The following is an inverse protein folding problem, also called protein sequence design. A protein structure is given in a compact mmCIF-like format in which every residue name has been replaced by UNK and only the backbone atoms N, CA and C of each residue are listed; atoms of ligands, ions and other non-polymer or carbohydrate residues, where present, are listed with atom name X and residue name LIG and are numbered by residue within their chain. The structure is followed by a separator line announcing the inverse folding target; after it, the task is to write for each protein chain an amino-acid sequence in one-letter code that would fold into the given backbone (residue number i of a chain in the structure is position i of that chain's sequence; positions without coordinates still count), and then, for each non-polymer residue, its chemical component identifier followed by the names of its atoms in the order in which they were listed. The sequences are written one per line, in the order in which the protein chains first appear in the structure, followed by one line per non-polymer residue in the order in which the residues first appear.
data_IF_212140910278
#
_entry.id   IF_212140910278
#
_cell.length_a   1.000
_cell.length_b   1.000
_cell.length_c   1.000
_cell.angle_alpha   90.00
_cell.angle_beta   90.00
_cell.angle_gamma   90.00
#
_symmetry.space_group_name_H-M   'P 1'
#
loop_
_entity.id
_entity.type
_entity.pdbx_description
1 polymer ?
#
# COMPACT_ATOMS: atom_id res chain seq x y z
N UNK A 1 -26.26 15.37 -10.01
CA UNK A 1 -26.57 15.09 -8.05
C UNK A 1 -25.07 14.42 -8.26
N UNK A 2 -24.23 15.60 -8.31
CA UNK A 2 -22.61 14.76 -7.74
C UNK A 2 -22.15 15.01 -6.45
N UNK A 3 -23.34 15.04 -5.45
CA UNK A 3 -23.18 13.92 -3.82
C UNK A 3 -22.97 12.51 -4.15
N UNK A 4 -23.31 11.91 -4.94
CA UNK A 4 -23.27 10.27 -4.65
C UNK A 4 -22.03 10.23 -5.39
N UNK A 5 -22.00 10.75 -6.31
CA UNK A 5 -20.64 10.20 -7.55
C UNK A 5 -19.54 10.75 -6.64
N UNK A 6 -19.07 12.02 -5.46
CA UNK A 6 -18.13 12.46 -4.92
C UNK A 6 -18.13 11.59 -3.97
N UNK A 7 -19.50 10.74 -2.99
CA UNK A 7 -19.00 10.07 -1.95
C UNK A 7 -18.94 8.80 -2.53
N UNK A 8 -18.82 8.11 -3.70
CA UNK A 8 -18.38 7.22 -4.19
C UNK A 8 -16.81 7.03 -4.23
N UNK A 9 -16.52 8.73 -5.04
CA UNK A 9 -14.94 8.42 -5.42
C UNK A 9 -14.00 8.76 -3.72
N UNK A 10 -15.07 9.06 -2.84
CA UNK A 10 -13.88 8.93 -1.35
C UNK A 10 -13.94 7.79 -0.91
N UNK A 11 -15.16 7.06 -0.84
CA UNK A 11 -15.28 5.70 -0.58
C UNK A 11 -13.94 4.61 -1.35
N UNK A 12 -13.27 4.75 -2.49
CA UNK A 12 -13.00 4.27 -3.63
C UNK A 12 -11.31 4.43 -2.98
N UNK A 13 -11.55 5.97 -3.12
CA UNK A 13 -9.65 6.88 -2.91
C UNK A 13 -9.60 6.15 -1.17
N UNK A 14 -9.91 6.17 -0.57
CA UNK A 14 -10.13 5.43 1.03
C UNK A 14 -9.65 4.05 0.95
N UNK A 15 -10.59 2.92 0.46
CA UNK A 15 -10.32 2.16 0.25
C UNK A 15 -8.72 1.93 -0.43
N UNK A 16 -8.77 2.10 -1.04
CA UNK A 16 -7.14 2.64 -2.26
C UNK A 16 -5.80 2.63 -1.06
N UNK A 17 -6.17 3.55 -0.47
CA UNK A 17 -5.29 4.19 0.52
C UNK A 17 -4.88 3.37 1.12
N UNK A 18 -6.15 2.15 1.89
CA UNK A 18 -6.20 1.43 3.59
C UNK A 18 -5.28 0.27 2.60
N UNK A 19 -5.42 -0.01 1.49
CA UNK A 19 -4.98 -1.57 0.39
C UNK A 19 -3.10 -1.03 0.07
N UNK A 20 -3.58 0.33 -0.10
CA UNK A 20 -1.57 1.10 -0.13
C UNK A 20 -1.09 0.48 1.07
N UNK A 21 -1.52 0.90 2.38
CA UNK A 21 -0.73 0.82 3.61
C UNK A 21 -0.63 -0.65 4.10
N UNK A 22 -1.43 -1.54 3.93
CA UNK A 22 -1.78 -3.24 3.99
C UNK A 22 -0.58 -3.59 3.47
N UNK A 23 -0.57 -3.43 1.97
CA UNK A 23 0.80 -3.77 1.10
C UNK A 23 1.97 -3.11 1.39
N UNK A 24 2.24 -2.35 2.31
CA UNK A 24 3.49 -1.51 3.10
C UNK A 24 3.67 -2.31 3.98
N UNK A 25 2.44 -2.54 4.95
CA UNK A 25 2.81 -2.87 6.34
C UNK A 25 3.22 -4.37 5.90
N UNK A 26 2.89 -4.98 5.15
CA UNK A 26 2.48 -6.80 5.49
C UNK A 26 3.78 -6.96 4.33
N UNK A 27 4.03 -6.11 3.04
CA UNK A 27 4.86 -6.75 2.38
C UNK A 27 6.07 -6.26 2.61
N UNK A 28 6.43 -4.70 3.22
CA UNK A 28 7.46 -4.49 3.75
C UNK A 28 7.96 -4.60 5.33
N UNK A 29 7.45 -4.04 5.93
CA UNK A 29 7.44 -3.85 7.46
C UNK A 29 7.47 -5.21 8.18
N UNK A 30 6.38 -5.99 8.01
CA UNK A 30 6.46 -7.28 8.35
C UNK A 30 7.78 -8.36 8.26
N UNK A 31 8.07 -8.50 7.17
CA UNK A 31 9.57 -9.21 6.71
C UNK A 31 10.84 -8.56 7.01
N UNK A 32 10.67 -7.30 7.73
CA UNK A 32 12.08 -6.42 8.00
C UNK A 32 12.37 -6.85 9.32
N UNK A 33 10.70 -6.16 9.96
CA UNK A 33 10.60 -7.04 11.85
C UNK A 33 11.35 -8.88 12.12
N UNK A 34 10.83 -9.39 10.99
CA UNK A 34 11.00 -10.80 10.94
C UNK A 34 12.69 -11.36 11.18
N UNK A 35 13.59 -10.69 10.36
CA UNK A 35 14.61 -10.72 10.06
C UNK A 35 14.99 -10.09 11.46
N UNK A 36 14.64 -8.40 11.87
CA UNK A 36 15.28 -7.60 12.89
C UNK A 36 15.13 -8.67 14.37
N UNK A 37 14.44 -9.32 14.30
CA UNK A 37 13.75 -10.49 15.76
C UNK A 37 14.08 -11.72 15.53
N UNK A 38 15.19 -11.99 14.66
CA UNK A 38 15.36 -13.45 14.02
C UNK A 38 14.92 -14.87 14.03
N UNK A 39 12.76 -14.35 13.65
CA UNK A 39 12.18 -15.39 13.74
C UNK A 39 11.98 -15.74 12.45
N UNK A 40 12.32 -15.29 11.29
CA UNK A 40 12.80 -15.93 10.03
C UNK A 40 12.57 -17.06 9.68
N UNK A 41 12.10 -18.33 9.41
CA UNK A 41 12.24 -20.06 9.58
C UNK A 41 12.40 -19.93 8.10
N UNK A 42 12.55 -18.80 7.31
CA UNK A 42 12.70 -19.42 6.04
C UNK A 42 13.94 -19.06 5.42
N UNK A 43 15.08 -20.24 4.45
CA UNK A 43 16.26 -19.76 3.75
C UNK A 43 16.38 -19.07 2.97
N UNK A 44 15.87 -18.07 2.75
CA UNK A 44 15.45 -17.15 1.73
C UNK A 44 16.92 -15.99 1.90
N UNK A 45 17.53 -16.01 0.59
CA UNK A 45 18.71 -14.91 0.64
C UNK A 45 17.53 -13.36 0.78
N UNK A 46 18.41 -12.92 1.66
CA UNK A 46 17.78 -11.62 2.55
C UNK A 46 17.60 -10.28 1.25
N UNK A 47 18.61 -10.52 0.30
CA UNK A 47 18.61 -9.84 -0.95
C UNK A 47 17.46 -9.91 -1.39
N UNK A 48 16.29 -11.46 -1.69
CA UNK A 48 15.08 -11.17 -2.20
C UNK A 48 13.89 -10.50 -1.47
N UNK A 49 14.20 -10.67 0.03
CA UNK A 49 13.18 -10.38 0.98
C UNK A 49 13.24 -8.32 1.22
N UNK A 50 14.37 -8.49 0.69
CA UNK A 50 15.19 -6.77 0.41
C UNK A 50 14.22 -6.33 -0.79
N UNK A 51 14.37 -7.22 -1.95
CA UNK A 51 13.61 -6.78 -2.91
C UNK A 51 12.23 -6.40 -3.20
N UNK A 52 11.91 -7.71 -2.78
CA UNK A 52 10.37 -7.83 -2.23
C UNK A 52 9.79 -6.55 -1.54
N UNK A 53 10.56 -6.19 -0.44
CA UNK A 53 9.92 -5.32 0.45
C UNK A 53 9.94 -3.58 -0.40
N UNK A 54 11.25 -3.57 -1.34
CA UNK A 54 10.81 -2.33 -2.17
C UNK A 54 9.80 -2.60 -3.01
N UNK A 55 9.69 -3.43 -3.69
CA UNK A 55 8.58 -3.44 -4.54
C UNK A 55 7.18 -2.94 -4.30
N UNK A 56 6.63 -3.88 -2.94
CA UNK A 56 5.65 -3.25 -2.26
C UNK A 56 5.19 -1.77 -1.59
N UNK A 57 6.64 -1.32 -1.04
CA UNK A 57 6.44 0.16 -0.99
C UNK A 57 6.47 0.78 -2.32
N UNK A 58 7.41 0.52 -3.61
CA UNK A 58 7.02 1.19 -5.13
C UNK A 58 5.54 0.80 -5.27
N UNK A 59 4.96 0.00 -4.94
CA UNK A 59 3.55 -0.59 -5.47
C UNK A 59 2.27 0.37 -4.77
N UNK A 60 2.71 0.19 -2.92
CA UNK A 60 1.87 0.87 -2.13
C UNK A 60 1.70 2.25 -2.31
N UNK A 61 3.02 3.36 -2.86
CA UNK A 61 3.21 4.63 -2.97
C UNK A 61 2.73 4.67 -4.29
N UNK A 62 2.71 4.07 -5.04
CA UNK A 62 1.52 3.94 -7.07
C UNK A 62 0.45 3.81 -6.38
N UNK A 63 0.29 3.12 -5.76
CA UNK A 63 -1.66 2.76 -5.44
C UNK A 63 -2.07 4.27 -4.42
N UNK A 64 -1.38 4.40 -3.37
CA UNK A 64 -1.43 5.49 -2.53
C UNK A 64 -1.96 7.25 -3.77
N UNK A 65 -0.86 7.44 -4.32
CA UNK A 65 -0.70 8.32 -5.23
C UNK A 65 -2.25 8.50 -6.51
N UNK A 66 -2.29 7.24 -6.88
CA UNK A 66 -3.97 7.02 -7.16
C UNK A 66 -5.10 7.33 -6.67
N UNK A 67 -4.85 7.13 -5.25
CA UNK A 67 -6.07 7.37 -4.39
C UNK A 67 -6.45 8.85 -4.41
N UNK A 68 -4.64 9.50 -4.13
CA UNK A 68 -4.91 10.83 -4.17
C UNK A 68 -5.54 11.38 -5.52
N UNK A 69 -4.82 11.06 -6.59
CA UNK A 69 -5.75 11.31 -8.10
C UNK A 69 -7.42 11.25 -7.86
N UNK A 70 -7.57 10.48 -7.45
CA UNK A 70 -9.08 10.17 -7.40
C UNK A 70 -9.89 11.21 -6.51
N UNK A 71 -9.26 11.51 -5.70
CA UNK A 71 -10.14 12.74 -5.11
C UNK A 71 -9.94 14.12 -5.50
N UNK A 72 -9.11 14.25 -6.42
CA UNK A 72 -8.60 15.57 -7.42
C UNK A 72 -10.00 15.93 -8.21
N UNK A 73 -10.85 14.60 -8.55
CA UNK A 73 -11.55 14.62 -9.97
C UNK A 73 -13.15 14.92 -8.96
N UNK A 74 -13.22 15.57 -7.70
CA UNK A 74 -14.48 15.78 -7.13
C UNK A 74 -14.88 16.56 -7.84
N UNK A 75 -16.36 17.08 -8.16
CA UNK A 75 -17.12 17.83 -8.92
C UNK A 75 -18.16 18.79 -7.21
N UNK A 76 -17.88 20.15 -7.58
CA UNK A 76 -18.53 21.09 -6.56
C UNK A 76 -20.02 21.15 -7.26
#
# INVERSE_FOLDING_TARGET
MFLVENERTKLTASWLNTLATAIIAAGAFAPAIAILVGVSPMPIESARVIVLAIACVVVGNSIHLGARYLLGSLRE
#
